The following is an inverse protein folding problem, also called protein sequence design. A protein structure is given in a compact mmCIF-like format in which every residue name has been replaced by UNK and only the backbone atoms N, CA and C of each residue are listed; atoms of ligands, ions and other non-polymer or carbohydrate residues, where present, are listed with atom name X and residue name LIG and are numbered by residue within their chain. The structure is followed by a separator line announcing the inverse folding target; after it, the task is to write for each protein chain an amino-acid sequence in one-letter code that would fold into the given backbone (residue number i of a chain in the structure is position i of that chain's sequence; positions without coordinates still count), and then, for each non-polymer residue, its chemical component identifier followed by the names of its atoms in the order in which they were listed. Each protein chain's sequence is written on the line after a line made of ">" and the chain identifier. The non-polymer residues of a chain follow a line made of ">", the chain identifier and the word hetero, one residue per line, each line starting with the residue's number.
data_IF_580641182485
#
_entry.id   IF_580641182485
#
_cell.length_a   1.000
_cell.length_b   1.000
_cell.length_c   1.000
_cell.angle_alpha   90.00
_cell.angle_beta   90.00
_cell.angle_gamma   90.00
#
_symmetry.space_group_name_H-M   'P 1'
#
loop_
_entity.id
_entity.type
_entity.pdbx_description
1 polymer ?
#
# COMPACT_ATOMS: atom_id res chain seq x y z
N UNK A 1 -19.99 -11.65 -3.59
CA UNK A 1 -18.99 -12.81 -3.90
C UNK A 1 -17.91 -12.52 -3.29
N UNK A 2 -16.59 -11.25 -2.78
CA UNK A 2 -15.74 -11.68 -2.07
C UNK A 2 -16.04 -11.33 -0.72
N UNK A 3 -17.46 -10.93 -0.02
CA UNK A 3 -17.71 -10.58 1.32
C UNK A 3 -18.34 -12.31 1.66
N UNK A 4 -19.46 -12.86 0.32
CA UNK A 4 -19.82 -14.21 1.06
C UNK A 4 -18.62 -15.53 1.19
N UNK A 5 -17.25 -15.21 0.58
CA UNK A 5 -16.50 -15.72 0.52
C UNK A 5 -15.15 -15.51 1.74
N UNK A 6 -15.80 -14.71 2.42
CA UNK A 6 -15.12 -14.30 3.83
C UNK A 6 -14.35 -13.38 3.54
N UNK A 7 -13.92 -12.59 2.72
CA UNK A 7 -13.50 -11.03 2.96
C UNK A 7 -13.41 -10.74 3.87
N UNK A 8 -12.75 -10.22 4.77
CA UNK A 8 -12.73 -9.11 6.62
C UNK A 8 -12.00 -8.00 5.80
N UNK A 9 -11.22 -7.56 4.82
CA UNK A 9 -10.44 -6.47 4.70
C UNK A 9 -10.26 -6.15 3.25
N UNK A 10 -10.22 -5.08 2.98
CA UNK A 10 -10.36 -4.40 1.57
C UNK A 10 -9.28 -3.59 1.73
N UNK A 11 -8.49 -3.73 0.17
CA UNK A 11 -7.47 -2.75 0.40
C UNK A 11 -7.26 -2.04 -1.32
N UNK A 12 -8.06 -0.79 -1.16
CA UNK A 12 -7.91 -0.08 -2.76
C UNK A 12 -6.60 0.34 -2.99
N UNK A 13 -6.22 -0.32 -4.05
CA UNK A 13 -4.76 0.23 -4.63
C UNK A 13 -4.74 0.64 -5.93
N UNK A 14 -3.43 0.25 -7.23
CA UNK A 14 -3.57 0.37 -8.27
C UNK A 14 -3.10 1.68 -8.51
N UNK A 15 -2.09 2.18 -9.84
CA UNK A 15 -2.07 3.14 -10.15
C UNK A 15 -2.46 4.27 -9.25
N UNK A 16 -3.08 5.45 -9.39
CA UNK A 16 -3.60 6.12 -8.47
C UNK A 16 -5.03 6.24 -8.08
N UNK A 17 -5.33 5.02 -6.94
CA UNK A 17 -6.97 5.41 -6.55
C UNK A 17 -7.27 6.69 -6.73
N UNK A 18 -7.38 7.96 -6.25
CA UNK A 18 -8.05 8.96 -6.43
C UNK A 18 -8.18 9.76 -7.74
N UNK A 19 -7.40 8.76 -8.76
CA UNK A 19 -7.64 9.27 -10.51
C UNK A 19 -9.05 9.01 -10.97
N UNK A 20 -9.83 8.00 -10.58
CA UNK A 20 -10.65 8.19 -11.60
C UNK A 20 -12.21 8.58 -10.71
N UNK A 21 -13.32 9.38 -11.83
CA UNK A 21 -14.08 9.82 -11.30
C UNK A 21 -13.35 11.19 -10.39
N UNK A 22 -12.17 11.88 -10.04
CA UNK A 22 -11.88 12.30 -9.13
C UNK A 22 -11.84 11.94 -7.92
N UNK A 23 -11.82 10.99 -7.43
CA UNK A 23 -11.60 10.09 -6.34
C UNK A 23 -13.45 9.73 -5.36
N UNK A 24 -14.19 10.12 -6.48
CA UNK A 24 -15.84 9.73 -6.16
C UNK A 24 -16.13 8.10 -6.06
N UNK A 25 -15.23 7.45 -7.05
CA UNK A 25 -15.26 6.21 -7.22
C UNK A 25 -14.15 5.32 -6.22
N UNK A 26 -13.58 5.82 -6.00
CA UNK A 26 -12.90 5.14 -4.69
C UNK A 26 -13.47 5.77 -3.22
N UNK A 27 -14.38 6.67 -3.20
CA UNK A 27 -15.25 6.83 -1.91
C UNK A 27 -16.64 6.20 -2.11
N UNK A 28 -17.20 5.99 -3.03
CA UNK A 28 -18.20 4.95 -3.54
C UNK A 28 -17.69 3.78 -2.72
N UNK A 29 -16.99 3.39 -3.43
CA UNK A 29 -16.51 2.09 -2.72
C UNK A 29 -16.15 1.67 -1.51
N UNK A 30 -15.37 2.96 -0.27
CA UNK A 30 -15.03 2.74 0.27
C UNK A 30 -16.68 2.63 1.23
N UNK A 31 -17.30 3.80 0.64
CA UNK A 31 -18.79 3.63 1.89
C UNK A 31 -19.17 2.31 1.51
N UNK A 32 -19.54 1.87 0.35
CA UNK A 32 -19.97 0.51 0.14
C UNK A 32 -19.48 -0.47 1.01
N UNK A 33 -18.41 -0.77 1.41
CA UNK A 33 -17.65 -1.57 1.74
C UNK A 33 -17.82 -1.72 2.94
N UNK A 34 -18.05 -0.54 3.59
CA UNK A 34 -17.84 -0.47 5.10
C UNK A 34 -19.53 -0.15 6.29
N UNK A 35 -20.33 0.32 4.52
CA UNK A 35 -21.57 0.51 5.34
C UNK A 35 -22.48 -0.93 4.48
N UNK A 36 -22.66 -0.65 3.68
CA UNK A 36 -23.63 -2.26 2.78
C UNK A 36 -22.58 -3.33 3.41
N UNK A 37 -21.36 -3.56 3.20
CA UNK A 37 -21.08 -4.79 3.56
C UNK A 37 -20.23 -5.27 4.49
N UNK A 38 -20.76 -3.92 5.58
CA UNK A 38 -19.96 -4.43 7.33
C UNK A 38 -18.74 -4.66 7.15
N UNK A 39 -17.85 -4.34 6.32
CA UNK A 39 -16.75 -4.73 6.55
C UNK A 39 -15.52 -4.30 7.55
N UNK A 40 -15.35 -5.61 8.78
CA UNK A 40 -13.98 -4.94 9.44
C UNK A 40 -13.22 -3.72 8.88
N UNK A 41 -12.71 -3.74 7.81
CA UNK A 41 -11.07 -3.56 7.33
C UNK A 41 -11.94 -2.56 5.93
N UNK A 42 -11.50 -1.29 5.73
CA UNK A 42 -11.34 -0.75 4.63
C UNK A 42 -10.52 0.02 4.49
N UNK A 43 -9.36 -0.15 3.51
CA UNK A 43 -8.18 0.90 3.54
C UNK A 43 -7.86 1.30 1.83
N UNK A 44 -6.90 2.11 1.97
CA UNK A 44 -6.38 2.88 0.68
C UNK A 44 -4.87 3.26 0.84
N UNK A 45 -4.50 2.82 -0.13
CA UNK A 45 -2.83 2.84 -0.50
C UNK A 45 -2.66 3.82 -1.75
N UNK A 46 -2.46 4.83 -1.59
CA UNK A 46 -1.85 5.98 -2.21
C UNK A 46 -0.63 7.09 -2.41
N UNK A 47 -0.24 7.70 -3.44
CA UNK A 47 0.74 8.69 -3.78
C UNK A 47 0.19 10.08 -2.90
N UNK A 48 -1.02 9.97 -2.34
CA UNK A 48 -1.44 11.29 -2.05
C UNK A 48 -1.57 12.42 -2.48
N UNK A 49 -1.02 12.75 -3.45
CA UNK A 49 -1.39 13.85 -4.31
C UNK A 49 -2.57 14.77 -4.75
N UNK A 50 -3.36 13.53 -5.02
CA UNK A 50 -4.89 14.02 -5.44
C UNK A 50 -5.72 14.01 -4.52
N UNK A 51 -5.30 13.87 -3.34
CA UNK A 51 -6.90 13.55 -2.13
C UNK A 51 -7.19 15.29 -1.81
N UNK A 52 -7.86 15.65 -1.36
CA UNK A 52 -8.35 16.65 -1.15
C UNK A 52 -9.10 16.64 -0.28
N UNK A 53 -9.35 17.43 0.73
CA UNK A 53 -10.17 17.79 2.00
C UNK A 53 -11.74 16.87 2.12
N UNK A 54 -12.26 17.56 0.90
CA UNK A 54 -13.63 17.33 0.91
C UNK A 54 -13.93 15.57 0.68
N UNK A 55 -13.16 15.07 0.24
CA UNK A 55 -12.89 13.48 0.19
C UNK A 55 -13.10 13.22 1.79
N UNK A 56 -12.03 13.38 2.24
CA UNK A 56 -12.41 13.18 4.31
C UNK A 56 -13.74 13.71 4.70
N UNK A 57 -14.32 14.75 4.00
CA UNK A 57 -15.08 15.35 4.75
C UNK A 57 -16.43 14.57 4.67
N UNK A 58 -16.23 13.56 2.97
CA UNK A 58 -17.48 12.71 2.66
C UNK A 58 -17.93 11.46 2.71
N UNK A 59 -16.06 10.92 2.72
CA UNK A 59 -15.81 9.64 3.36
C UNK A 59 -15.01 8.79 4.43
N UNK A 60 -14.42 9.99 4.89
CA UNK A 60 -13.32 9.88 5.99
C UNK A 60 -13.96 8.98 6.92
N UNK A 61 -15.51 8.87 7.30
CA UNK A 61 -16.09 8.01 8.33
C UNK A 61 -16.00 6.48 8.33
N UNK A 62 -16.16 6.17 6.76
CA UNK A 62 -15.72 4.89 6.03
C UNK A 62 -14.41 4.23 6.50
N UNK A 63 -13.24 4.97 5.94
CA UNK A 63 -11.82 4.31 6.16
C UNK A 63 -11.73 4.31 7.19
N UNK A 64 -11.18 3.12 7.33
CA UNK A 64 -10.24 2.62 8.65
C UNK A 64 -8.63 3.55 8.83
N UNK A 65 -8.31 2.78 6.99
CA UNK A 65 -6.47 3.17 7.11
C UNK A 65 -6.22 3.81 5.93
N UNK A 66 -5.76 5.10 5.92
CA UNK A 66 -4.82 5.58 5.07
C UNK A 66 -3.47 5.73 5.03
N UNK A 67 -3.53 4.66 3.80
CA UNK A 67 -1.61 4.14 3.45
C UNK A 67 -1.25 5.26 2.31
N UNK A 68 0.02 6.00 2.85
CA UNK A 68 0.53 7.10 2.04
C UNK A 68 2.09 6.34 1.31
N UNK A 69 2.39 6.54 0.04
CA UNK A 69 3.44 5.95 -0.47
C UNK A 69 4.64 7.25 0.05
N UNK A 70 5.55 7.27 0.93
CA UNK A 70 6.70 8.03 0.48
C UNK A 70 7.86 7.51 0.99
N UNK A 71 8.62 7.45 -0.06
CA UNK A 71 10.23 6.67 -0.27
C UNK A 71 10.86 7.26 0.75
N UNK A 72 11.17 8.64 0.85
CA UNK A 72 12.09 9.47 0.89
C UNK A 72 11.55 10.97 1.59
N UNK A 73 12.13 11.32 2.73
CA UNK A 73 12.41 12.67 3.40
C UNK A 73 13.12 13.89 2.77
N UNK A 74 13.95 13.29 1.80
CA UNK A 74 14.21 14.44 0.87
C UNK A 74 13.77 14.70 -0.34
N UNK A 75 13.12 15.62 -1.06
CA UNK A 75 12.55 15.75 -1.92
C UNK A 75 13.37 16.09 -3.53
N UNK A 76 14.75 15.89 -3.03
CA UNK A 76 16.14 15.62 -4.59
C UNK A 76 16.01 13.67 -4.58
N UNK A 77 15.64 13.07 -3.66
CA UNK A 77 15.82 11.56 -3.64
C UNK A 77 14.22 11.27 -4.45
N UNK A 78 13.57 12.40 -3.94
CA UNK A 78 11.73 11.83 -4.76
C UNK A 78 11.62 12.24 -5.80
N UNK A 79 12.76 13.13 -6.55
CA UNK A 79 12.64 13.29 -7.66
C UNK A 79 13.63 12.94 -8.67
N UNK A 80 13.91 11.84 -8.13
CA UNK A 80 14.96 10.67 -8.68
C UNK A 80 14.38 9.16 -8.46
N UNK A 81 13.79 8.92 -7.80
CA UNK A 81 12.41 7.93 -8.00
C UNK A 81 11.76 8.41 -8.71
N UNK A 82 11.08 9.45 -8.64
CA UNK A 82 10.13 9.85 -9.63
C UNK A 82 8.48 10.33 -8.78
N UNK A 83 8.91 10.26 -7.90
CA UNK A 83 7.59 10.44 -6.77
C UNK A 83 6.88 11.55 -6.98
N UNK A 84 7.25 12.82 -7.27
CA UNK A 84 7.51 14.14 -7.47
C UNK A 84 6.16 14.55 -8.33
N UNK A 85 5.28 15.39 -8.02
CA UNK A 85 3.65 15.35 -9.27
C UNK A 85 3.70 16.91 -9.24
N UNK A 86 4.48 17.36 -10.54
CA UNK A 86 4.66 18.82 -10.86
C UNK A 86 5.62 19.86 -9.82
N UNK A 87 5.03 20.36 -8.95
CA UNK A 87 5.92 21.55 -8.65
C UNK A 87 5.34 21.17 -7.08
N UNK A 88 4.67 20.19 -6.52
CA UNK A 88 4.14 19.83 -5.28
C UNK A 88 5.27 19.21 -4.36
N UNK A 89 5.59 19.91 -3.55
CA UNK A 89 6.31 19.35 -2.06
C UNK A 89 6.08 17.99 -1.42
N UNK A 90 6.10 16.78 -1.79
CA UNK A 90 5.82 15.28 -1.58
C UNK A 90 5.74 15.33 0.47
N UNK A 91 6.80 15.67 0.73
CA UNK A 91 6.87 15.77 2.31
C UNK A 91 5.76 16.79 2.57
N UNK A 92 5.72 17.61 2.55
CA UNK A 92 4.55 18.93 2.99
C UNK A 92 3.53 18.11 2.28
N UNK A 93 2.84 17.57 1.52
CA UNK A 93 1.63 16.95 1.28
C UNK A 93 1.59 15.29 2.44
N UNK A 94 2.71 15.11 2.83
CA UNK A 94 2.74 13.77 3.57
C UNK A 94 2.26 14.47 5.06
N UNK A 95 2.44 15.32 5.22
CA UNK A 95 2.00 16.25 6.68
C UNK A 95 0.68 16.78 6.97
N UNK A 96 0.44 17.30 5.25
CA UNK A 96 -0.85 17.51 5.53
C UNK A 96 -1.54 17.00 5.43
N UNK A 97 -1.79 15.57 4.89
CA UNK A 97 -2.74 14.09 5.02
C UNK A 97 -2.84 13.31 6.24
N UNK A 98 -1.23 13.38 7.12
CA UNK A 98 -1.42 13.34 8.22
C UNK A 98 -2.13 14.04 9.08
N UNK A 99 -2.25 15.40 9.31
CA UNK A 99 -3.45 16.24 9.58
C UNK A 99 -4.94 15.64 9.65
N UNK A 100 -5.25 15.64 8.29
CA UNK A 100 -6.72 15.10 8.35
C UNK A 100 -7.03 14.05 8.60
N UNK A 101 -6.05 13.00 8.63
CA UNK A 101 -6.08 11.94 9.33
C UNK A 101 -6.61 12.15 10.40
N UNK A 102 -5.91 12.65 11.25
CA UNK A 102 -6.04 13.25 12.71
C UNK A 102 -7.55 13.46 12.85
N UNK A 103 -7.49 14.70 11.75
CA UNK A 103 -9.12 15.18 12.27
C UNK A 103 -10.20 14.78 11.83
N UNK A 104 -10.03 13.81 11.03
CA UNK A 104 -11.68 13.00 10.64
C UNK A 104 -11.30 11.01 10.72
N UNK A 105 -10.43 10.98 12.47
CA UNK A 105 -10.30 10.17 12.75
C UNK A 105 -10.19 8.58 11.66
N UNK A 106 -8.94 8.66 10.71
CA UNK A 106 -8.72 7.75 9.90
C UNK A 106 -7.12 7.35 10.42
N UNK A 107 -6.75 6.46 10.42
CA UNK A 107 -5.55 5.62 11.12
C UNK A 107 -4.82 5.75 9.51
N UNK A 108 -3.35 6.58 10.03
CA UNK A 108 -2.05 7.43 9.04
C UNK A 108 -1.36 5.89 9.25
N UNK A 109 -0.69 5.30 7.90
CA UNK A 109 -0.43 4.11 7.73
C UNK A 109 0.93 5.29 6.53
N UNK A 110 2.28 4.60 6.82
CA UNK A 110 3.10 4.98 5.59
C UNK A 110 4.03 3.26 5.11
N UNK A 111 3.89 4.11 3.79
CA UNK A 111 4.58 2.94 2.83
C UNK A 111 5.64 3.25 2.06
N UNK A 112 7.04 2.38 2.47
CA UNK A 112 8.33 2.88 1.95
C UNK A 112 8.70 2.24 1.09
N UNK A 113 9.15 2.29 -0.28
CA UNK A 113 9.97 1.08 -1.23
C UNK A 113 11.73 1.34 -0.83
N UNK A 114 12.51 0.87 -0.36
CA UNK A 114 13.41 0.78 -0.18
C UNK A 114 14.47 0.47 -1.43
N UNK A 115 15.65 1.54 -1.83
CA UNK A 115 16.08 1.47 -2.92
C UNK A 115 17.50 1.89 -3.12
N UNK A 116 18.03 2.10 -4.07
CA UNK A 116 19.00 2.53 -4.45
C UNK A 116 19.43 3.82 -4.00
N UNK A 117 18.66 4.81 -3.72
CA UNK A 117 18.91 5.84 -3.84
C UNK A 117 18.20 6.57 -2.21
N UNK A 118 17.38 5.62 -1.64
CA UNK A 118 17.42 5.86 -0.35
C UNK A 118 17.83 4.97 0.73
N UNK A 119 18.80 3.97 0.48
CA UNK A 119 18.97 2.61 1.55
C UNK A 119 19.76 3.39 2.84
N UNK A 120 20.68 4.31 1.89
CA UNK A 120 21.28 5.00 3.11
C UNK A 120 20.80 5.98 3.98
N UNK A 121 19.39 6.64 3.57
CA UNK A 121 18.54 7.58 4.85
C UNK A 121 18.08 7.11 5.99
N UNK A 122 18.37 8.06 7.06
CA UNK A 122 17.71 7.81 8.31
C UNK A 122 15.99 8.58 8.43
N UNK A 123 15.49 8.00 8.61
CA UNK A 123 14.05 8.11 8.30
C UNK A 123 13.21 8.31 9.95
N UNK A 124 14.40 7.92 11.07
CA UNK A 124 13.78 7.82 12.32
C UNK A 124 12.46 8.44 12.64
N UNK A 125 13.38 10.11 12.79
CA UNK A 125 12.72 10.92 13.59
C UNK A 125 11.51 11.56 12.95
N UNK A 126 11.50 11.55 11.72
CA UNK A 126 10.48 11.78 10.89
C UNK A 126 9.64 10.92 10.87
N UNK A 127 9.77 9.77 10.69
CA UNK A 127 8.06 8.30 11.12
C UNK A 127 7.92 8.62 12.52
N UNK A 128 8.75 8.84 13.28
CA UNK A 128 8.13 9.12 14.84
C UNK A 128 7.47 10.39 15.11
N UNK A 129 8.03 11.61 14.27
CA UNK A 129 7.34 12.51 14.49
C UNK A 129 5.28 12.64 13.67
N UNK A 130 5.53 11.63 12.44
CA UNK A 130 4.42 11.40 11.75
C UNK A 130 3.18 10.18 12.40
N UNK A 131 4.05 9.88 13.24
CA UNK A 131 3.51 8.84 14.36
C UNK A 131 2.29 7.62 13.75
N UNK A 132 3.24 7.24 12.40
CA UNK A 132 2.08 6.14 11.86
C UNK A 132 1.18 4.84 12.57
N UNK A 133 0.33 4.31 12.04
CA UNK A 133 -0.44 3.27 13.40
C UNK A 133 0.55 2.20 12.20
N UNK A 134 1.32 2.22 11.26
CA UNK A 134 1.89 1.26 10.62
C UNK A 134 2.62 1.60 9.68
N UNK A 135 4.19 1.45 9.23
CA UNK A 135 5.01 1.85 8.56
C UNK A 135 5.65 0.29 7.76
N UNK A 136 5.22 0.47 6.52
CA UNK A 136 5.51 -0.95 5.60
C UNK A 136 7.25 -0.27 5.03
N UNK A 137 7.72 -1.28 5.41
CA UNK A 137 9.03 -0.81 4.57
C UNK A 137 9.50 -2.31 3.62
N UNK A 138 9.41 -1.95 2.20
CA UNK A 138 9.48 -3.02 1.25
C UNK A 138 10.88 -2.96 0.64
N UNK A 139 11.41 -4.08 0.43
CA UNK A 139 12.33 -3.83 -0.71
C UNK A 139 12.36 -3.67 -1.67
N UNK A 140 12.91 -2.93 -2.48
CA UNK A 140 12.32 -2.92 -4.23
C UNK A 140 12.39 -4.57 -4.90
N UNK A 141 11.36 -4.36 -5.47
CA UNK A 141 11.04 -5.90 -6.32
C UNK A 141 10.78 -5.93 -7.80
N UNK A 142 11.43 -6.43 -7.96
CA UNK A 142 11.50 -6.70 -9.93
C UNK A 142 9.95 -7.71 -9.96
N UNK A 143 9.42 -7.22 -10.88
CA UNK A 143 7.94 -7.84 -11.70
C UNK A 143 8.59 -7.69 -13.14
N UNK A 144 8.52 -9.19 -13.80
CA UNK A 144 8.34 -8.84 -15.10
C UNK A 144 7.04 -9.07 -16.10
N UNK A 145 7.44 -7.75 -16.95
CA UNK A 145 5.97 -7.01 -17.71
C UNK A 145 5.72 -6.19 -17.11
N UNK A 146 5.80 -5.43 -15.81
CA UNK A 146 5.61 -4.15 -15.26
C UNK A 146 6.64 -3.10 -15.00
N UNK A 147 7.77 -4.03 -14.32
CA UNK A 147 9.04 -2.98 -14.46
C UNK A 147 10.22 -3.38 -14.60
N UNK A 148 10.61 -4.66 -15.63
CA UNK A 148 11.56 -5.83 -15.87
C UNK A 148 11.44 -6.12 -17.12
N UNK A 149 12.04 -6.42 -17.86
CA UNK A 149 12.00 -7.35 -18.97
C UNK A 149 11.63 -5.93 -20.10
N UNK A 150 11.74 -7.07 -21.35
CA UNK A 150 11.53 -5.80 -23.06
C UNK A 150 10.24 -5.53 -23.13
N UNK A 151 8.99 -6.03 -22.70
CA UNK A 151 7.59 -5.84 -22.36
C UNK A 151 7.27 -4.51 -21.69
N UNK A 152 8.25 -4.19 -20.43
CA UNK A 152 8.18 -3.60 -18.78
C UNK A 152 7.98 -1.92 -19.55
N UNK A 153 6.82 -1.18 -19.07
CA UNK A 153 6.81 0.32 -19.46
C UNK A 153 7.98 0.67 -17.86
N UNK A 154 8.76 0.45 -17.34
CA UNK A 154 9.49 0.70 -16.16
C UNK A 154 10.67 -0.35 -16.16
N UNK A 155 11.81 0.27 -16.17
CA UNK A 155 13.14 -0.18 -16.10
C UNK A 155 13.74 -0.26 -14.29
N UNK A 156 13.03 -1.00 -13.90
CA UNK A 156 13.50 -0.89 -11.95
C UNK A 156 14.68 -1.40 -11.42
N UNK A 157 15.19 -2.19 -12.29
CA UNK A 157 16.83 -2.55 -12.02
C UNK A 157 17.96 -1.67 -11.82
N UNK A 158 17.91 -0.29 -12.08
CA UNK A 158 18.91 0.49 -11.16
C UNK A 158 18.30 1.11 -9.82
N UNK A 159 16.83 0.69 -9.37
CA UNK A 159 16.61 0.59 -8.33
C UNK A 159 16.91 -0.24 -7.34
N UNK A 160 17.14 -1.71 -7.61
CA UNK A 160 17.48 -2.52 -6.51
C UNK A 160 18.69 -2.73 -5.71
N UNK A 161 18.70 -3.07 -4.64
CA UNK A 161 19.52 -2.96 -3.42
C UNK A 161 19.94 -4.33 -3.47
N UNK A 162 20.82 -4.75 -2.51
CA UNK A 162 20.55 -6.58 -1.91
C UNK A 162 19.98 -6.26 -0.87
N UNK A 163 19.56 -7.91 0.33
CA UNK A 163 19.41 -8.38 1.01
C UNK A 163 20.28 -7.65 1.94
N UNK A 164 21.46 -7.50 2.37
CA UNK A 164 22.33 -7.05 3.17
C UNK A 164 22.07 -5.61 3.25
N UNK A 165 22.01 -4.87 2.14
CA UNK A 165 21.38 -3.60 2.60
C UNK A 165 20.44 -3.39 2.94
N UNK A 166 19.38 -3.93 2.16
CA UNK A 166 17.93 -4.13 2.79
C UNK A 166 17.77 -3.87 4.70
N UNK A 167 18.87 -5.05 5.37
CA UNK A 167 19.07 -5.42 6.61
C UNK A 167 19.48 -4.60 7.06
N UNK A 168 20.88 -3.80 6.53
CA UNK A 168 21.53 -2.79 7.34
C UNK A 168 20.43 -1.41 7.16
N UNK A 169 19.83 -1.37 6.59
CA UNK A 169 18.35 -0.15 6.47
C UNK A 169 17.97 -0.49 7.61
N UNK A 170 16.67 -1.93 8.14
CA UNK A 170 16.00 -2.34 8.70
C UNK A 170 17.09 -1.82 10.43
N UNK A 171 18.26 -2.38 10.26
CA UNK A 171 18.94 -2.08 11.69
C UNK A 171 18.85 -0.73 12.11
N UNK A 172 19.25 0.36 11.08
CA UNK A 172 19.00 1.96 11.36
C UNK A 172 18.17 2.09 11.86
N UNK A 173 17.21 1.32 11.54
CA UNK A 173 15.53 1.91 12.00
C UNK A 173 14.99 1.28 13.18
N UNK A 174 15.71 0.52 13.61
CA UNK A 174 14.97 -0.85 14.81
C UNK A 174 14.34 -0.25 15.81
N UNK A 175 14.14 1.05 16.34
CA UNK A 175 13.62 1.95 17.10
C UNK A 175 12.36 2.49 16.75
N UNK A 176 11.94 2.28 15.93
CA UNK A 176 10.64 2.43 14.88
C UNK A 176 9.37 1.52 15.18
N UNK A 177 9.07 1.41 16.45
CA UNK A 177 8.29 0.36 16.69
C UNK A 177 6.97 -0.04 16.09
N UNK A 178 6.53 0.72 14.87
CA UNK A 178 5.21 0.39 13.75
C UNK A 178 5.99 0.12 12.64
N UNK A 179 7.21 -0.15 12.36
CA UNK A 179 8.08 -0.97 11.37
C UNK A 179 7.51 -2.17 10.99
N UNK A 180 6.96 -2.76 9.91
CA UNK A 180 7.03 -3.70 9.16
C UNK A 180 7.73 -4.00 7.92
N UNK A 181 8.94 -4.97 8.06
CA UNK A 181 9.50 -5.40 7.49
C UNK A 181 9.18 -6.21 5.94
N UNK A 182 9.08 -6.34 5.18
CA UNK A 182 8.95 -7.04 3.67
C UNK A 182 9.63 -7.39 2.88
N UNK A 183 10.60 -7.68 2.81
CA UNK A 183 11.74 -8.11 1.81
C UNK A 183 11.13 -9.07 0.59
N UNK A 184 11.81 -9.23 -0.49
CA UNK A 184 11.23 -9.82 -1.50
C UNK A 184 10.81 -11.33 -1.55
N UNK A 185 11.52 -11.53 -0.58
CA UNK A 185 10.90 -13.43 -0.43
C UNK A 185 9.74 -13.10 0.57
N UNK A 186 9.26 -12.13 1.20
CA UNK A 186 8.20 -11.51 2.05
C UNK A 186 6.84 -11.20 1.27
N UNK A 187 7.20 -10.79 0.00
CA UNK A 187 6.29 -9.57 -0.59
C UNK A 187 5.69 -10.65 -1.84
N UNK A 188 6.36 -11.53 -2.45
CA UNK A 188 5.92 -11.53 -3.84
C UNK A 188 4.83 -12.17 -3.80
N UNK A 189 4.69 -13.56 -2.94
CA UNK A 189 3.69 -14.31 -3.17
C UNK A 189 2.40 -14.16 -1.78
N UNK A 190 2.45 -13.02 -1.22
CA UNK A 190 1.96 -13.17 0.26
C UNK A 190 0.48 -12.31 -0.04
N UNK A 191 0.16 -11.91 -1.00
CA UNK A 191 -0.76 -11.07 -1.15
C UNK A 191 -1.88 -11.29 -2.40
N UNK A 192 -3.11 -11.40 -1.88
CA UNK A 192 -4.65 -11.68 -2.76
C UNK A 192 -4.38 -10.52 -3.96
N UNK A 193 -4.33 -10.20 -4.80
CA UNK A 193 -4.13 -9.15 -6.12
C UNK A 193 -5.28 -9.25 -6.96
N UNK A 194 -6.78 -8.18 -6.87
CA UNK A 194 -7.62 -8.17 -8.26
C UNK A 194 -6.98 -6.99 -8.68
N UNK A 195 -6.86 -7.41 -10.19
CA UNK A 195 -6.37 -6.50 -10.83
C UNK A 195 -8.18 -5.80 -11.27
N UNK A 196 -8.13 -4.95 -12.85
CA UNK A 196 -8.69 -3.98 -12.91
C UNK A 196 -9.70 -4.79 -13.79
N UNK A 197 -9.77 -5.80 -14.08
CA UNK A 197 -10.57 -6.93 -14.18
C UNK A 197 -11.53 -7.95 -13.08
N UNK A 198 -11.03 -7.67 -12.25
CA UNK A 198 -11.36 -8.79 -11.21
C UNK A 198 -11.08 -10.06 -10.86
N UNK A 199 -9.41 -9.93 -11.57
CA UNK A 199 -9.08 -11.30 -11.84
C UNK A 199 -7.91 -11.57 -10.60
N UNK A 200 -7.43 -12.39 -10.12
CA UNK A 200 -6.60 -13.08 -9.14
C UNK A 200 -4.99 -13.00 -10.35
N UNK A 201 -3.98 -11.84 -9.62
CA UNK A 201 -2.45 -12.07 -10.07
C UNK A 201 -1.67 -13.26 -9.41
N UNK A 202 -1.09 -14.05 -10.56
CA UNK A 202 0.07 -14.55 -9.36
C UNK A 202 0.76 -14.36 -9.99
N UNK A 203 1.89 -14.20 -8.70
CA UNK A 203 3.41 -13.63 -8.80
C UNK A 203 4.78 -14.21 -8.55
N UNK A 204 4.35 -15.83 -8.84
CA UNK A 204 5.10 -16.86 -8.19
C UNK A 204 6.30 -17.10 -9.39
N UNK A 205 6.18 -16.92 -10.58
CA UNK A 205 6.75 -16.96 -11.95
C UNK A 205 7.55 -15.72 -11.85
N UNK A 206 7.46 -14.62 -10.85
CA UNK A 206 7.71 -13.68 -11.09
C UNK A 206 7.21 -12.43 -12.10
N UNK A 207 6.09 -12.52 -12.74
CA UNK A 207 5.29 -11.70 -13.41
C UNK A 207 3.94 -11.73 -12.66
N UNK A 208 3.13 -11.09 -13.22
CA UNK A 208 1.15 -11.29 -12.67
C UNK A 208 0.82 -11.71 -13.74
N UNK A 209 0.68 -12.64 -13.66
CA UNK A 209 -0.40 -13.29 -14.40
C UNK A 209 -1.77 -13.34 -13.91
N UNK A 210 -2.93 -13.43 -14.75
CA UNK A 210 -4.05 -12.97 -14.19
C UNK A 210 -4.91 -14.47 -14.74
N UNK A 211 -5.82 -14.74 -13.50
CA UNK A 211 -7.14 -15.60 -13.62
C UNK A 211 -8.02 -15.29 -14.36
N UNK A 212 -9.24 -15.95 -14.43
CA UNK A 212 -9.98 -15.73 -15.08
C UNK A 212 -11.10 -14.75 -14.27
N UNK A 213 -11.80 -13.73 -14.48
CA UNK A 213 -12.14 -12.77 -13.66
C UNK A 213 -13.32 -13.68 -12.19
N UNK A 214 -13.47 -13.08 -11.56
CA UNK A 214 -14.21 -13.71 -10.24
C UNK A 214 -16.18 -13.40 -10.86
N UNK A 215 -16.04 -12.18 -11.71
CA UNK A 215 -17.33 -11.96 -12.27
C UNK A 215 -17.79 -13.33 -13.56
N UNK A 216 -17.09 -13.68 -13.56
CA UNK A 216 -17.09 -15.14 -14.77
C UNK A 216 -17.25 -16.55 -14.66
N UNK A 217 -16.21 -16.32 -13.37
CA UNK A 217 -16.23 -17.93 -12.89
C UNK A 217 -16.68 -17.91 -11.14
N UNK A 218 -16.54 -16.52 -10.45
CA UNK A 218 -16.87 -16.50 -8.77
C UNK A 218 -15.58 -16.89 -8.49
N UNK A 219 -15.43 -16.65 -7.49
CA UNK A 219 -14.23 -16.84 -6.37
C UNK A 219 -13.47 -17.74 -6.06
N UNK A 220 -14.07 -18.78 -5.77
CA UNK A 220 -13.57 -20.07 -5.38
C UNK A 220 -12.80 -20.73 -6.96
N UNK A 221 -13.22 -20.74 -8.04
CA UNK A 221 -12.84 -20.92 -9.08
C UNK A 221 -11.54 -19.95 -9.47
N UNK A 222 -11.32 -18.92 -9.33
CA UNK A 222 -10.81 -17.88 -9.46
C UNK A 222 -9.57 -17.91 -8.70
N UNK A 223 -9.84 -18.33 -7.57
CA UNK A 223 -8.39 -18.43 -6.13
C UNK A 223 -7.54 -19.30 -6.69
N UNK A 224 -7.81 -20.24 -7.32
CA UNK A 224 -7.46 -21.61 -7.05
C UNK A 224 -6.05 -21.26 -7.73
N UNK A 225 -6.17 -20.39 -8.90
CA UNK A 225 -4.97 -19.80 -9.62
C UNK A 225 -4.37 -18.32 -9.05
N UNK A 226 -4.60 -18.11 -7.79
CA UNK A 226 -3.97 -16.86 -7.19
C UNK A 226 -2.49 -16.63 -6.69
N UNK A 227 -1.85 -18.33 -6.62
CA UNK A 227 -0.27 -18.03 -6.12
C UNK A 227 -0.03 -17.81 -5.10
N UNK A 228 -1.04 -17.97 -4.24
CA UNK A 228 -1.68 -16.97 -2.86
C UNK A 228 -0.45 -18.02 -1.79
N UNK A 229 0.21 -17.69 -0.93
CA UNK A 229 1.12 -18.34 0.28
C UNK A 229 0.35 -17.90 1.65
N UNK A 230 -0.61 -18.88 2.01
CA UNK A 230 -1.23 -17.74 3.22
C UNK A 230 -0.16 -18.20 4.57
N UNK A 231 0.88 -19.45 4.41
CA UNK A 231 2.04 -19.11 5.28
C UNK A 231 2.51 -18.24 5.84
N UNK A 232 3.03 -17.40 4.57
CA UNK A 232 3.88 -16.38 4.38
C UNK A 232 3.19 -14.93 4.73
N UNK A 233 2.03 -15.04 4.19
CA UNK A 233 1.27 -13.97 4.86
C UNK A 233 0.71 -13.99 6.07
N UNK A 234 0.29 -14.95 6.74
CA UNK A 234 0.84 -14.49 8.40
C UNK A 234 2.16 -14.83 8.84
N UNK A 235 2.89 -15.17 8.08
CA UNK A 235 4.50 -14.77 8.32
C UNK A 235 4.94 -13.47 8.53
N UNK A 236 4.07 -12.52 7.69
CA UNK A 236 4.84 -11.14 7.32
C UNK A 236 3.90 -10.43 8.08
N UNK A 237 2.16 -10.92 9.18
CA UNK A 237 1.86 -9.86 10.13
C UNK A 237 0.90 -9.51 8.86
N UNK A 238 0.26 -10.13 8.02
CA UNK A 238 -0.94 -9.81 7.43
C UNK A 238 -1.86 -9.76 7.95
N UNK A 239 -2.13 -10.14 9.37
CA UNK A 239 -3.12 -10.30 9.94
C UNK A 239 -2.74 -9.38 11.31
N UNK A 240 -3.56 -8.24 11.34
CA UNK A 240 -3.30 -7.36 12.52
C UNK A 240 -4.49 -6.39 12.76
N UNK A 241 -4.51 -5.81 13.94
CA UNK A 241 -5.39 -4.82 14.28
C UNK A 241 -5.67 -3.73 13.16
N UNK A 242 -6.81 -4.20 12.15
CA UNK A 242 -7.16 -3.30 11.00
C UNK A 242 -8.27 -2.26 10.86
N UNK A 243 -8.72 -2.59 11.82
CA UNK A 243 -10.06 -1.70 12.28
C UNK A 243 -9.93 -0.14 13.25
N UNK A 244 -10.23 1.05 12.85
CA UNK A 244 -10.00 2.14 13.19
C UNK A 244 -10.52 2.07 14.53
N UNK A 245 -11.68 1.70 14.78
CA UNK A 245 -12.57 1.60 16.31
C UNK A 245 -11.66 0.59 16.99
N UNK A 246 -11.32 -0.48 16.97
CA UNK A 246 -10.06 -1.02 18.21
C UNK A 246 -8.69 -0.28 17.41
N UNK A 247 -8.43 0.51 17.08
CA UNK A 247 -7.20 1.14 17.34
C UNK A 247 -7.12 2.45 17.66
N UNK A 248 -6.24 2.26 19.17
CA UNK A 248 -5.89 4.22 19.71
C UNK A 248 -5.93 4.66 18.59
N UNK A 249 -6.60 5.45 18.10
CA UNK A 249 -6.72 7.23 17.49
C UNK A 249 -6.06 8.52 18.45
N UNK A 250 -5.87 8.11 19.52
CA UNK A 250 -6.11 8.96 20.49
C UNK A 250 -4.07 9.58 20.07
N UNK A 251 -4.68 10.81 19.50
CA UNK A 251 -3.23 11.28 19.20
C UNK A 251 -3.13 12.49 20.81
#
# INVERSE_FOLDING_TARGET
>A
MLKEAGMEKINFSGGEPFIQDRGEFVGELVRFCKQELELPSVSIVSNGSLIRKQWFQKYGEYLDILAISCDSFDEDVNVLIGRRQGKKNHVENLHKLRQWCQEYAVAFKINSVINRFNVEEDMNEQIKALNPVRWKVFQCLLIEGENSGEDALREAEKFVISDEDFDRFLDRHKGVSCLVPESNQKMRDSYLILDEYMRFLNCRNGRKEPSKSILDVGVEAAIKFSGFDEKMFLKRGGKYVWSKADMKLDW
#
